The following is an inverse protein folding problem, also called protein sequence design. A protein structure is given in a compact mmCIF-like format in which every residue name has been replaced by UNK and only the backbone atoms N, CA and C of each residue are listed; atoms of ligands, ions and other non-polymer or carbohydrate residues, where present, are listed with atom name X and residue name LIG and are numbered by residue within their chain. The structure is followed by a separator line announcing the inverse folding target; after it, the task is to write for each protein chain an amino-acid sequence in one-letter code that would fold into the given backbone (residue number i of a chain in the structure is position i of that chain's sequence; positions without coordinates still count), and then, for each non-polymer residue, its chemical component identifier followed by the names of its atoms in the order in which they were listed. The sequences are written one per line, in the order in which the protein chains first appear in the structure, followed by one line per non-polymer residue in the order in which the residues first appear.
data_IF_750312414738
#
_entry.id   IF_750312414738
#
_cell.length_a   1.000
_cell.length_b   1.000
_cell.length_c   1.000
_cell.angle_alpha   90.00
_cell.angle_beta   90.00
_cell.angle_gamma   90.00
#
_symmetry.space_group_name_H-M   'P 1'
#
loop_
_entity.id
_entity.type
_entity.pdbx_description
1 polymer ?
#
# COMPACT_ATOMS: atom_id res chain seq x y z
N UNK A 1 13.06 -1.35 17.40
CA UNK A 1 11.60 0.08 16.96
C UNK A 1 11.10 0.38 18.01
N UNK A 2 10.79 -0.71 19.54
CA UNK A 2 10.29 -0.02 20.36
C UNK A 2 10.85 1.01 20.62
N UNK A 3 12.17 1.35 20.99
CA UNK A 3 13.09 2.28 21.98
C UNK A 3 12.95 3.40 21.06
N UNK A 4 13.09 3.42 19.86
CA UNK A 4 12.55 4.64 18.82
C UNK A 4 10.81 5.19 19.15
N UNK A 5 9.93 4.30 19.53
CA UNK A 5 8.30 4.47 19.68
C UNK A 5 8.11 5.69 20.79
N UNK A 6 9.29 4.90 21.96
CA UNK A 6 8.97 5.88 22.88
C UNK A 6 9.57 7.29 22.63
N UNK A 7 10.10 7.84 22.02
CA UNK A 7 11.13 9.04 21.55
C UNK A 7 9.83 9.83 20.07
N UNK A 8 9.47 9.11 19.51
CA UNK A 8 8.60 9.54 18.49
C UNK A 8 7.93 11.32 19.10
N UNK A 9 7.01 11.16 20.47
CA UNK A 9 6.82 12.40 21.10
C UNK A 9 7.54 13.24 20.88
N UNK A 10 8.80 13.30 21.20
CA UNK A 10 9.92 14.57 21.11
C UNK A 10 10.27 14.95 20.22
N UNK A 11 10.00 14.00 19.04
CA UNK A 11 10.35 14.49 17.89
C UNK A 11 8.82 15.36 16.96
N UNK A 12 9.00 16.86 16.70
CA UNK A 12 7.79 17.32 16.66
C UNK A 12 7.33 17.00 14.58
N UNK A 13 8.34 16.90 14.22
CA UNK A 13 7.89 16.69 12.15
C UNK A 13 6.81 15.30 12.40
N UNK A 14 7.53 14.42 13.04
CA UNK A 14 7.11 12.79 13.14
C UNK A 14 5.84 12.90 13.93
N UNK A 15 5.97 13.43 15.03
CA UNK A 15 4.96 13.66 15.94
C UNK A 15 3.30 14.21 15.47
N UNK A 16 3.87 15.18 14.90
CA UNK A 16 3.04 15.93 13.96
C UNK A 16 2.19 15.25 13.19
N UNK A 17 3.13 14.57 12.40
CA UNK A 17 1.90 13.96 11.20
C UNK A 17 1.46 12.35 11.94
N UNK A 18 1.75 12.20 13.01
CA UNK A 18 0.93 11.07 13.70
C UNK A 18 -0.33 11.51 14.07
N UNK A 19 -0.51 13.05 15.09
CA UNK A 19 -1.40 13.44 15.38
C UNK A 19 -2.47 13.62 14.31
N UNK A 20 -1.84 14.41 13.25
CA UNK A 20 -2.69 14.66 12.02
C UNK A 20 -3.55 13.88 11.48
N UNK A 21 -3.46 12.62 12.14
CA UNK A 21 -3.49 11.53 11.20
C UNK A 21 -4.57 10.66 12.27
N UNK A 22 -4.68 11.14 13.79
CA UNK A 22 -5.39 10.76 14.60
C UNK A 22 -5.91 11.80 15.03
N UNK A 23 -6.20 12.68 14.68
CA UNK A 23 -7.57 14.13 14.90
C UNK A 23 -8.50 13.60 15.70
N UNK A 24 -8.98 12.79 16.32
CA UNK A 24 -10.17 12.35 17.61
C UNK A 24 -9.32 12.12 18.50
N UNK A 25 -8.12 12.15 18.82
CA UNK A 25 -7.13 11.96 20.05
C UNK A 25 -6.36 12.72 20.17
N UNK A 26 -6.02 13.89 21.11
CA UNK A 26 -5.53 15.02 21.84
C UNK A 26 -4.27 14.19 21.82
N UNK A 27 -3.56 13.28 22.33
CA UNK A 27 -2.05 12.67 22.36
C UNK A 27 -2.12 11.13 22.07
N UNK A 28 -1.88 10.52 20.59
CA UNK A 28 -2.25 9.30 20.49
C UNK A 28 -0.83 9.17 20.80
N UNK A 29 -0.98 7.61 21.70
CA UNK A 29 0.19 7.12 21.63
C UNK A 29 0.96 6.71 20.56
N UNK A 30 2.28 6.68 19.97
CA UNK A 30 2.72 6.21 18.61
C UNK A 30 3.11 4.91 18.68
N UNK A 31 2.60 4.47 17.29
CA UNK A 31 2.54 2.37 17.58
C UNK A 31 3.48 2.56 15.71
N UNK A 32 3.77 0.68 15.65
CA UNK A 32 4.67 0.53 14.94
C UNK A 32 3.71 0.64 13.32
N UNK A 33 2.02 0.89 13.73
CA UNK A 33 1.55 1.07 12.64
C UNK A 33 1.32 2.74 11.88
N UNK A 34 1.45 3.34 12.64
CA UNK A 34 1.97 5.04 12.56
C UNK A 34 3.67 4.65 11.34
N UNK A 35 4.40 4.46 12.15
CA UNK A 35 5.45 4.33 11.18
C UNK A 35 5.04 3.99 9.80
N UNK A 36 4.08 2.94 9.82
CA UNK A 36 4.21 2.00 8.19
C UNK A 36 2.76 2.99 7.22
N UNK A 37 1.83 3.67 8.15
CA UNK A 37 1.18 3.47 7.32
C UNK A 37 0.56 5.26 7.26
N UNK A 38 1.41 6.02 8.25
CA UNK A 38 1.27 7.63 8.57
C UNK A 38 2.93 7.85 7.78
N UNK A 39 3.77 7.78 8.86
CA UNK A 39 4.60 8.71 8.60
C UNK A 39 5.66 8.19 7.18
N UNK A 40 5.65 7.08 7.45
CA UNK A 40 6.54 6.25 5.64
C UNK A 40 5.44 6.75 4.53
N UNK A 41 4.61 6.79 4.37
CA UNK A 41 3.79 7.05 2.97
C UNK A 41 3.48 8.53 3.03
N UNK A 42 3.66 9.25 3.89
CA UNK A 42 3.58 10.85 4.01
C UNK A 42 5.16 11.22 3.15
N UNK A 43 6.07 10.32 4.15
CA UNK A 43 7.68 11.20 3.84
C UNK A 43 8.07 10.81 2.20
N UNK A 44 7.36 9.25 2.00
CA UNK A 44 7.38 8.63 0.90
C UNK A 44 6.36 9.21 -0.29
N UNK A 45 5.62 10.35 -0.51
CA UNK A 45 4.90 10.84 -1.43
C UNK A 45 5.63 12.18 -1.69
N UNK A 46 6.37 12.84 -0.53
CA UNK A 46 7.01 14.38 -1.24
C UNK A 46 8.25 13.50 -1.63
N UNK A 47 9.10 12.40 -1.26
CA UNK A 47 10.49 11.36 -2.15
C UNK A 47 10.14 11.62 -3.60
N UNK A 48 8.67 11.20 -3.65
CA UNK A 48 8.62 11.19 -4.99
C UNK A 48 8.40 11.92 -5.92
N UNK A 49 7.34 13.13 -5.54
CA UNK A 49 6.74 13.78 -6.03
C UNK A 49 7.03 15.61 -5.67
N UNK A 50 8.14 15.31 -4.78
CA UNK A 50 8.63 16.51 -4.19
C UNK A 50 9.68 17.40 -5.16
N UNK A 51 9.69 18.43 -5.51
CA UNK A 51 11.03 19.44 -6.07
C UNK A 51 11.95 18.93 -4.82
N UNK A 52 13.18 19.17 -5.31
CA UNK A 52 14.13 19.24 -4.77
C UNK A 52 14.59 19.92 -3.26
N UNK A 53 14.03 21.76 -3.90
CA UNK A 53 13.71 22.20 -2.26
C UNK A 53 13.03 22.20 -1.33
N UNK A 54 11.33 21.00 -1.81
CA UNK A 54 10.70 20.54 -0.83
C UNK A 54 11.46 19.33 -0.49
N UNK A 55 12.42 19.06 -0.94
CA UNK A 55 12.66 17.37 0.02
C UNK A 55 13.75 17.97 0.73
N UNK A 56 14.43 19.02 0.80
CA UNK A 56 15.40 19.84 1.63
C UNK A 56 14.61 20.26 2.69
N UNK A 57 13.51 20.82 2.70
CA UNK A 57 12.55 21.23 3.91
C UNK A 57 12.43 19.90 4.54
N UNK A 58 11.79 18.53 4.03
CA UNK A 58 11.72 17.70 4.68
C UNK A 58 12.93 17.30 5.64
N UNK A 59 14.27 16.76 4.70
CA UNK A 59 15.04 16.54 5.40
C UNK A 59 15.89 17.45 7.12
N UNK A 60 15.89 18.82 6.25
CA UNK A 60 16.30 19.54 7.83
C UNK A 60 15.14 19.52 8.86
N UNK A 61 13.82 19.05 8.78
CA UNK A 61 12.52 18.91 9.89
C UNK A 61 13.37 17.78 10.68
N UNK A 62 14.09 16.74 9.67
CA UNK A 62 14.51 15.60 10.37
C UNK A 62 15.81 15.72 11.41
N UNK A 63 16.33 16.95 11.38
CA UNK A 63 17.49 16.93 11.45
C UNK A 63 17.43 18.44 12.63
N UNK A 64 16.67 19.26 12.14
CA UNK A 64 17.05 20.61 13.12
C UNK A 64 15.21 20.95 12.96
N UNK A 65 14.13 20.32 13.70
CA UNK A 65 12.63 20.48 13.43
C UNK A 65 12.12 22.40 13.81
N UNK A 66 12.97 22.62 14.76
CA UNK A 66 12.84 24.03 15.10
C UNK A 66 13.49 25.19 14.61
N UNK A 67 14.27 24.87 13.64
CA UNK A 67 14.50 25.71 12.33
C UNK A 67 13.51 26.65 12.08
N UNK A 68 13.57 28.17 11.67
CA UNK A 68 12.85 28.88 10.80
C UNK A 68 13.15 28.93 9.53
N UNK A 69 11.81 28.58 9.01
CA UNK A 69 12.10 28.76 7.05
C UNK A 69 10.77 29.66 7.09
N UNK A 70 11.29 30.03 6.19
CA UNK A 70 9.88 31.10 5.09
C UNK A 70 8.88 30.24 4.70
N UNK A 71 7.60 30.02 5.46
CA UNK A 71 6.39 29.45 4.75
C UNK A 71 6.35 29.74 3.32
N UNK A 72 6.05 28.52 2.67
CA UNK A 72 5.59 28.78 1.15
C UNK A 72 3.69 28.25 1.25
N UNK A 73 3.04 28.72 2.32
CA UNK A 73 1.77 28.84 2.23
C UNK A 73 1.12 29.78 1.55
N UNK A 74 0.51 29.85 0.60
CA UNK A 74 -0.64 31.43 0.02
C UNK A 74 -1.01 32.10 0.90
N UNK A 75 -0.24 33.35 0.70
CA UNK A 75 -0.73 34.70 1.96
C UNK A 75 -0.13 34.69 3.12
N UNK A 76 1.39 33.94 3.17
CA UNK A 76 1.89 34.24 4.59
C UNK A 76 3.63 34.42 3.73
N UNK A 77 3.98 35.00 2.37
CA UNK A 77 5.13 35.01 1.94
C UNK A 77 6.06 36.02 2.39
N UNK A 78 5.69 36.56 3.92
CA UNK A 78 6.68 37.08 4.54
C UNK A 78 6.71 36.27 5.94
N UNK A 79 6.25 35.52 6.09
CA UNK A 79 6.09 34.92 7.58
C UNK A 79 7.43 33.78 7.15
N UNK A 80 8.12 33.47 8.56
CA UNK A 80 8.62 32.41 9.12
C UNK A 80 7.88 31.58 9.73
N UNK A 81 8.36 30.08 9.75
CA UNK A 81 7.69 28.86 10.26
C UNK A 81 8.75 28.16 11.17
N UNK A 82 8.47 27.32 11.98
CA UNK A 82 9.33 26.06 12.31
C UNK A 82 9.73 25.60 11.20
N UNK A 83 10.71 24.65 11.16
CA UNK A 83 10.53 23.63 9.50
C UNK A 83 9.86 22.43 9.66
N UNK A 84 9.86 22.00 11.06
CA UNK A 84 8.22 20.69 10.72
C UNK A 84 7.56 21.51 10.78
N UNK A 85 6.83 22.40 10.84
CA UNK A 85 5.25 22.90 10.59
C UNK A 85 5.05 22.48 8.84
N UNK A 86 6.30 23.62 8.00
CA UNK A 86 6.54 23.16 6.59
C UNK A 86 6.39 22.08 6.11
N UNK A 87 7.31 21.17 6.99
CA UNK A 87 7.67 19.92 5.93
C UNK A 87 6.03 19.07 6.21
N UNK A 88 5.57 18.95 7.90
CA UNK A 88 4.06 18.67 7.10
C UNK A 88 2.74 18.99 6.18
N UNK A 89 2.66 19.90 6.05
CA UNK A 89 2.21 20.96 5.40
C UNK A 89 2.53 20.03 3.92
N UNK A 90 4.08 20.23 3.71
CA UNK A 90 4.40 19.85 2.13
C UNK A 90 4.21 18.11 2.18
N UNK A 91 4.56 17.66 3.19
CA UNK A 91 4.17 15.97 3.13
C UNK A 91 2.52 15.39 2.82
N UNK A 92 1.98 16.51 3.44
CA UNK A 92 0.17 16.32 3.25
C UNK A 92 0.13 16.56 1.90
N UNK A 93 0.40 17.86 1.13
CA UNK A 93 -0.06 18.18 -0.07
C UNK A 93 0.53 17.53 -0.65
N UNK A 94 1.73 16.54 -1.00
CA UNK A 94 2.60 15.79 -1.95
C UNK A 94 1.59 14.33 -1.38
N UNK A 95 1.45 14.22 -0.51
CA UNK A 95 0.45 12.48 -0.40
C UNK A 95 -1.11 12.93 -1.26
N UNK A 96 -1.46 14.03 -0.76
CA UNK A 96 -2.73 14.29 -1.62
C UNK A 96 -2.98 14.38 -3.30
N UNK A 97 -1.59 15.23 -3.66
CA UNK A 97 -1.26 14.62 -5.03
C UNK A 97 -1.19 13.40 -5.49
N UNK A 98 -0.39 12.61 -4.70
CA UNK A 98 0.04 11.43 -5.14
C UNK A 98 -1.50 10.57 -4.95
N UNK A 99 -2.52 10.29 -4.39
CA UNK A 99 -3.75 9.55 -3.82
C UNK A 99 -4.28 10.19 -5.53
N UNK A 100 -4.37 11.39 -6.08
CA UNK A 100 -5.29 11.72 -7.08
C UNK A 100 -4.64 11.11 -8.45
N UNK A 101 -3.28 11.26 -8.10
CA UNK A 101 -2.52 11.24 -9.97
C UNK A 101 -2.74 9.65 -10.11
N UNK A 102 -2.77 8.60 -8.59
CA UNK A 102 -2.83 7.04 -8.91
C UNK A 102 -4.06 6.84 -8.97
N UNK A 103 -5.17 7.62 -8.33
CA UNK A 103 -6.52 7.05 -8.82
C UNK A 103 -7.07 7.86 -10.14
N UNK A 104 -6.41 8.73 -10.89
CA UNK A 104 -6.58 9.23 -12.40
C UNK A 104 -5.87 8.78 -13.09
N UNK A 105 -4.56 7.52 -12.68
CA UNK A 105 -3.65 6.87 -13.57
C UNK A 105 -4.62 5.40 -13.57
N UNK A 106 -5.24 4.90 -12.53
CA UNK A 106 -5.94 3.57 -12.83
C UNK A 106 -7.09 3.55 -13.55
N UNK A 107 -7.66 4.73 -13.33
CA UNK A 107 -9.28 5.15 -14.28
C UNK A 107 -8.66 4.79 -15.73
N UNK A 108 -7.67 5.69 -16.29
CA UNK A 108 -7.36 5.70 -17.62
C UNK A 108 -6.96 4.39 -17.60
N UNK A 109 -6.10 3.60 -17.06
CA UNK A 109 -5.57 2.01 -17.23
C UNK A 109 -6.93 0.99 -17.52
N UNK A 110 -7.58 1.66 -17.04
CA UNK A 110 -9.47 0.98 -16.85
C UNK A 110 -10.29 0.98 -17.83
N UNK A 111 -10.00 1.98 -18.71
CA UNK A 111 -10.48 2.60 -19.61
C UNK A 111 -9.54 1.88 -21.27
N UNK A 112 -8.22 1.00 -20.71
CA UNK A 112 -8.20 0.58 -21.97
C UNK A 112 -7.67 -0.78 -21.58
N UNK A 113 -7.63 -1.31 -20.59
CA UNK A 113 -7.06 -3.05 -19.81
C UNK A 113 -8.27 -3.62 -20.12
N UNK A 114 -7.72 -4.37 -21.31
CA UNK A 114 -8.89 -6.22 -21.66
C UNK A 114 -8.07 -7.01 -20.69
N UNK A 115 -8.66 -7.74 -19.62
CA UNK A 115 -8.19 -8.49 -18.65
C UNK A 115 -9.24 -9.77 -19.23
N UNK A 116 -8.28 -10.91 -19.83
CA UNK A 116 -9.19 -11.83 -19.91
C UNK A 116 -9.55 -12.90 -18.76
N UNK A 117 -9.96 -13.54 -18.22
CA UNK A 117 -10.10 -14.73 -17.32
C UNK A 117 -8.91 -15.92 -17.88
N UNK A 118 -8.32 -16.30 -18.50
CA UNK A 118 -6.92 -16.86 -19.04
C UNK A 118 -5.79 -15.82 -18.58
N UNK A 119 -5.93 -14.79 -18.22
CA UNK A 119 -4.64 -13.75 -18.33
C UNK A 119 -4.03 -14.46 -17.07
N UNK A 120 -2.80 -15.13 -16.86
CA UNK A 120 -2.49 -15.38 -15.71
C UNK A 120 -1.44 -14.07 -14.77
N UNK A 121 -1.29 -12.90 -15.35
CA UNK A 121 -0.59 -11.81 -15.08
C UNK A 121 -1.36 -10.45 -15.88
N UNK A 122 -1.14 -9.39 -15.90
CA UNK A 122 -1.51 -8.22 -16.00
C UNK A 122 -0.80 -7.13 -16.72
N UNK A 123 -0.26 -6.82 -18.00
CA UNK A 123 1.02 -6.05 -18.68
C UNK A 123 0.33 -4.95 -19.21
N UNK A 124 0.20 -4.15 -18.81
CA UNK A 124 0.19 -2.59 -19.22
C UNK A 124 1.24 -1.77 -19.51
N UNK A 125 1.36 -1.50 -20.85
CA UNK A 125 1.78 -0.43 -22.03
C UNK A 125 1.67 0.57 -21.95
N UNK A 126 2.22 1.57 -20.92
CA UNK A 126 1.81 2.87 -21.55
C UNK A 126 2.95 3.84 -22.71
N UNK A 127 2.30 3.31 -23.72
CA UNK A 127 2.84 3.95 -24.92
C UNK A 127 2.61 5.40 -24.98
N UNK A 128 1.67 6.14 -24.47
CA UNK A 128 1.47 7.49 -24.97
C UNK A 128 2.17 8.36 -23.57
N UNK A 129 3.08 7.75 -22.40
CA UNK A 129 3.49 8.70 -21.41
C UNK A 129 2.77 8.99 -20.56
N UNK A 130 1.43 8.52 -20.23
CA UNK A 130 0.63 9.14 -19.32
C UNK A 130 0.57 9.06 -18.23
N UNK A 131 1.49 7.80 -17.16
CA UNK A 131 1.73 7.56 -16.08
C UNK A 131 2.85 8.19 -15.50
N UNK A 132 2.41 8.59 -14.41
CA UNK A 132 4.15 9.48 -13.26
C UNK A 132 4.59 7.80 -13.51
N UNK A 133 5.96 7.91 -13.81
CA UNK A 133 6.20 6.56 -13.70
C UNK A 133 6.94 6.59 -12.40
N UNK A 134 7.03 7.33 -11.31
CA UNK A 134 7.81 7.31 -10.25
C UNK A 134 5.89 6.53 -9.08
N UNK A 135 4.85 6.78 -9.81
CA UNK A 135 3.71 6.26 -8.96
C UNK A 135 4.09 4.76 -9.54
N UNK A 136 4.48 4.20 -10.60
CA UNK A 136 3.96 3.11 -11.55
C UNK A 136 4.31 1.75 -10.56
N UNK A 137 4.55 2.04 -9.15
CA UNK A 137 4.85 0.92 -8.29
C UNK A 137 3.38 0.35 -7.30
N UNK A 138 3.16 2.07 -7.03
CA UNK A 138 1.77 2.04 -6.17
C UNK A 138 0.39 1.56 -7.16
N UNK A 139 0.46 2.15 -8.48
CA UNK A 139 -0.72 1.67 -9.28
C UNK A 139 -0.58 0.19 -9.31
N UNK A 140 0.56 -0.37 -9.54
CA UNK A 140 0.69 -1.65 -9.61
C UNK A 140 0.23 -2.39 -8.76
N UNK A 141 0.35 -1.52 -7.40
CA UNK A 141 -0.31 -2.41 -5.90
C UNK A 141 -1.73 -2.40 -6.00
N UNK A 142 -2.27 -1.33 -6.43
CA UNK A 142 -4.06 -1.30 -6.41
C UNK A 142 -4.72 -2.18 -7.39
N UNK A 143 -3.66 -2.46 -8.55
CA UNK A 143 -4.10 -3.18 -9.43
C UNK A 143 -4.12 -4.82 -9.43
N UNK A 144 -2.72 -4.75 -8.52
CA UNK A 144 -2.79 -6.02 -7.89
C UNK A 144 -3.83 -6.71 -6.78
N UNK A 145 -3.94 -5.76 -6.12
CA UNK A 145 -5.31 -6.22 -4.96
C UNK A 145 -6.57 -6.18 -5.93
N UNK A 146 -7.19 -5.37 -6.84
CA UNK A 146 -7.96 -5.35 -7.44
C UNK A 146 -8.17 -6.88 -8.67
N UNK A 147 -7.21 -7.56 -8.94
CA UNK A 147 -7.12 -8.28 -9.75
C UNK A 147 -6.53 -10.08 -9.36
N UNK A 148 -5.99 -9.63 -8.01
CA UNK A 148 -5.62 -10.71 -7.35
C UNK A 148 -4.36 -11.58 -8.42
N UNK A 149 -3.90 -10.88 -9.48
CA UNK A 149 -2.48 -11.71 -10.30
C UNK A 149 -1.34 -10.39 -10.27
N UNK A 150 -0.17 -10.85 -10.66
CA UNK A 150 0.96 -10.35 -10.60
C UNK A 150 0.72 -9.23 -12.06
N UNK A 151 1.22 -7.57 -11.50
CA UNK A 151 0.91 -6.41 -11.84
C UNK A 151 2.04 -6.21 -12.76
N UNK A 152 2.15 -5.86 -14.04
CA UNK A 152 3.30 -5.22 -14.58
C UNK A 152 3.33 -4.28 -15.46
N UNK A 153 3.68 -3.14 -15.27
CA UNK A 153 3.15 -1.24 -15.49
C UNK A 153 4.53 -1.27 -16.76
N UNK A 154 4.59 -1.37 -17.64
CA UNK A 154 5.56 -0.85 -18.62
C UNK A 154 5.85 0.83 -19.21
N UNK A 155 6.46 1.14 -19.30
CA UNK A 155 6.51 2.41 -20.71
C UNK A 155 7.92 2.33 -21.67
N UNK A 156 7.70 2.82 -22.88
CA UNK A 156 9.34 3.33 -23.40
C UNK A 156 10.38 4.00 -22.68
N UNK A 157 11.25 3.59 -22.67
CA UNK A 157 12.82 4.10 -22.35
C UNK A 157 13.66 4.07 -23.12
N UNK A 158 13.93 5.09 -24.45
CA UNK A 158 14.81 5.39 -25.07
C UNK A 158 16.26 6.05 -24.57
N UNK A 159 17.54 5.91 -24.61
CA UNK A 159 18.56 6.33 -23.71
C UNK A 159 19.80 5.74 -24.98
N UNK A 160 19.83 6.94 -25.80
CA UNK A 160 20.41 6.44 -27.00
C UNK A 160 20.47 5.48 -28.31
N UNK A 161 21.14 4.74 -28.19
CA UNK A 161 20.28 3.28 -29.33
C UNK A 161 19.52 2.28 -28.56
N UNK A 162 19.64 2.46 -27.17
CA UNK A 162 18.85 1.26 -26.50
C UNK A 162 17.46 1.63 -26.55
N UNK A 163 16.85 0.41 -26.90
CA UNK A 163 15.05 1.26 -27.04
C UNK A 163 14.56 -0.24 -25.99
N UNK A 164 13.99 -0.24 -24.98
CA UNK A 164 13.32 -1.12 -24.08
C UNK A 164 12.03 -0.21 -23.55
N UNK A 165 11.31 -1.19 -23.09
CA UNK A 165 10.12 -0.84 -22.20
C UNK A 165 10.59 -1.04 -20.79
N UNK A 166 10.44 -0.36 -19.63
CA UNK A 166 10.68 -0.39 -18.26
C UNK A 166 9.68 -0.07 -17.69
N UNK A 167 9.47 -0.58 -16.36
CA UNK A 167 8.41 -0.08 -15.31
C UNK A 167 8.87 -1.32 -14.19
N UNK A 168 7.69 -1.47 -13.55
CA UNK A 168 7.29 -1.47 -12.43
C UNK A 168 6.49 -3.24 -12.44
N UNK A 169 6.90 -3.90 -11.53
CA UNK A 169 6.17 -5.25 -11.20
C UNK A 169 5.54 -5.38 -9.78
N UNK A 170 4.75 -5.90 -9.34
CA UNK A 170 4.24 -6.25 -8.17
C UNK A 170 3.13 -7.46 -8.45
N UNK A 171 4.00 -8.34 -7.21
CA UNK A 171 2.58 -9.47 -7.18
C UNK A 171 2.98 -9.75 -5.75
N UNK A 172 2.10 -10.99 -5.31
CA UNK A 172 2.06 -11.78 -3.66
C UNK A 172 2.33 -13.00 -3.75
N UNK A 173 3.11 -13.68 -3.20
CA UNK A 173 3.55 -14.83 -2.96
C UNK A 173 1.60 -15.74 -2.64
N UNK A 174 1.96 -16.47 -3.70
CA UNK A 174 1.02 -17.90 -3.25
C UNK A 174 1.67 -19.22 -3.79
N UNK A 175 0.84 -19.96 -3.34
CA UNK A 175 1.39 -21.56 -3.63
C UNK A 175 1.65 -22.16 -4.83
N UNK A 176 2.55 -22.27 -5.23
CA UNK A 176 3.59 -22.59 -6.50
C UNK A 176 4.47 -20.95 -6.90
N UNK A 177 4.50 -20.52 -6.45
CA UNK A 177 5.40 -18.92 -6.64
C UNK A 177 5.88 -18.70 -5.37
N UNK A 178 7.13 -19.03 -5.56
CA UNK A 178 7.84 -18.41 -3.89
C UNK A 178 8.85 -16.91 -4.74
N UNK A 179 9.11 -17.09 -6.03
CA UNK A 179 10.01 -15.59 -6.67
C UNK A 179 9.69 -15.53 -7.62
N UNK A 180 8.83 -14.34 -7.70
CA UNK A 180 8.21 -14.25 -9.20
C UNK A 180 9.32 -12.78 -10.04
N UNK A 181 10.15 -12.50 -9.60
CA UNK A 181 11.24 -12.03 -10.16
C UNK A 181 12.32 -13.21 -10.73
N UNK A 182 12.74 -14.00 -10.10
CA UNK A 182 13.34 -15.25 -10.88
C UNK A 182 12.70 -16.16 -11.94
N UNK A 183 11.10 -16.20 -11.80
CA UNK A 183 10.23 -16.79 -12.86
C UNK A 183 10.65 -15.61 -14.31
N UNK A 184 10.73 -14.65 -14.28
CA UNK A 184 10.51 -13.48 -15.14
C UNK A 184 12.30 -13.49 -15.65
N UNK A 185 12.92 -13.76 -14.66
CA UNK A 185 14.57 -13.24 -15.15
C UNK A 185 14.88 -14.76 -15.94
N UNK A 186 14.01 -15.60 -16.44
CA UNK A 186 14.41 -16.67 -17.15
C UNK A 186 13.43 -16.70 -18.72
N UNK A 187 12.54 -15.19 -18.24
CA UNK A 187 11.26 -15.59 -19.61
C UNK A 187 12.39 -14.86 -20.92
N UNK A 188 12.46 -15.23 -21.84
CA UNK A 188 13.08 -14.81 -23.12
C UNK A 188 12.75 -13.19 -23.56
N UNK A 189 13.76 -12.10 -23.66
CA UNK A 189 12.89 -10.77 -23.65
C UNK A 189 12.92 -9.86 -22.70
N UNK A 190 13.62 -10.40 -21.04
CA UNK A 190 13.63 -10.17 -20.03
C UNK A 190 15.68 -9.59 -20.00
N UNK A 191 15.51 -8.17 -19.94
CA UNK A 191 17.17 -7.77 -19.74
C UNK A 191 17.49 -7.19 -18.49
N UNK A 192 16.62 -7.36 -17.43
CA UNK A 192 16.92 -6.39 -16.09
C UNK A 192 15.34 -6.79 -15.45
N UNK A 193 15.81 -7.24 -14.05
CA UNK A 193 14.63 -7.41 -12.71
C UNK A 193 15.22 -7.20 -12.12
N UNK A 194 15.11 -5.81 -11.19
CA UNK A 194 15.90 -5.92 -9.88
C UNK A 194 14.99 -5.27 -8.71
N UNK A 195 15.30 -5.73 -7.61
CA UNK A 195 14.44 -5.94 -6.67
C UNK A 195 14.03 -7.23 -6.01
N UNK A 196 12.59 -6.88 -5.03
CA UNK A 196 12.92 -7.89 -4.22
C UNK A 196 11.77 -9.20 -5.09
N UNK A 197 11.42 -10.33 -4.52
CA UNK A 197 11.21 -11.66 -5.26
C UNK A 197 10.04 -10.73 -5.60
N UNK A 198 9.01 -10.36 -5.36
CA UNK A 198 7.35 -9.74 -5.42
C UNK A 198 7.42 -8.36 -5.53
N UNK A 199 8.15 -7.19 -6.09
CA UNK A 199 8.26 -5.79 -5.75
C UNK A 199 9.47 -5.34 -6.66
N UNK A 200 9.56 -5.12 -7.71
CA UNK A 200 11.51 -4.88 -8.70
C UNK A 200 11.11 -4.08 -10.02
N UNK A 201 11.84 -3.70 -10.23
CA UNK A 201 11.90 -2.70 -11.65
C UNK A 201 12.16 -4.03 -12.47
N UNK A 202 11.30 -3.73 -13.53
CA UNK A 202 11.89 -4.86 -14.99
C UNK A 202 12.05 -4.14 -15.99
N UNK A 203 13.11 -4.44 -16.96
CA UNK A 203 13.64 -3.59 -18.27
C UNK A 203 12.90 -5.28 -19.50
N UNK A 204 12.34 -4.81 -20.27
CA UNK A 204 12.07 -6.02 -21.38
C UNK A 204 12.47 -4.97 -22.88
N UNK A 205 12.99 -5.63 -24.03
CA UNK A 205 13.60 -5.55 -25.02
C UNK A 205 11.76 -5.58 -25.37
N UNK A 206 11.54 -3.99 -25.99
CA UNK A 206 10.46 -3.72 -27.34
C UNK A 206 9.98 -4.72 -28.23
N UNK A 207 11.11 -5.46 -28.82
CA UNK A 207 10.66 -5.84 -29.93
C UNK A 207 9.89 -7.42 -29.37
N UNK A 208 10.06 -7.55 -28.64
CA UNK A 208 10.41 -9.37 -28.16
C UNK A 208 8.85 -9.55 -26.74
N UNK A 209 8.21 -8.01 -26.49
CA UNK A 209 7.42 -8.11 -25.80
C UNK A 209 6.09 -8.57 -25.83
N UNK A 210 5.82 -9.17 -27.31
CA UNK A 210 4.53 -10.10 -27.28
C UNK A 210 5.30 -11.68 -27.16
N UNK A 211 6.31 -11.94 -27.20
CA UNK A 211 6.56 -12.93 -26.81
C UNK A 211 7.02 -13.27 -25.38
N UNK A 212 7.23 -12.37 -24.54
CA UNK A 212 7.46 -12.08 -23.08
C UNK A 212 5.96 -12.52 -22.52
N UNK A 213 5.06 -11.65 -23.28
CA UNK A 213 3.38 -11.91 -22.61
C UNK A 213 2.94 -13.41 -23.05
N UNK A 214 3.46 -14.16 -23.92
CA UNK A 214 3.02 -15.41 -23.62
C UNK A 214 3.91 -16.38 -23.39
N UNK A 215 4.96 -16.24 -23.11
CA UNK A 215 6.12 -17.50 -22.37
C UNK A 215 5.59 -16.61 -20.28
N UNK A 216 5.68 -15.39 -20.01
CA UNK A 216 4.90 -15.21 -18.78
C UNK A 216 3.58 -16.01 -18.44
N UNK A 217 2.78 -15.79 -19.61
CA UNK A 217 1.09 -16.80 -18.96
C UNK A 217 1.26 -18.11 -19.34
N UNK A 218 2.07 -18.31 -19.72
CA UNK A 218 2.56 -20.16 -20.04
C UNK A 218 3.38 -20.17 -18.29
N UNK A 219 4.82 -19.36 -18.23
CA UNK A 219 4.92 -20.07 -17.38
C UNK A 219 4.23 -19.81 -15.73
N UNK A 220 3.35 -18.79 -15.69
CA UNK A 220 2.49 -18.79 -14.21
C UNK A 220 1.26 -19.58 -14.69
N UNK A 221 0.61 -20.42 -15.46
CA UNK A 221 -0.56 -21.16 -15.61
C UNK A 221 -0.85 -22.37 -14.83
N UNK A 222 0.08 -22.93 -14.08
CA UNK A 222 0.19 -23.82 -13.32
C UNK A 222 -0.25 -22.89 -11.40
N UNK A 223 0.01 -21.65 -11.66
CA UNK A 223 -0.38 -21.17 -10.19
C UNK A 223 -1.89 -20.60 -10.06
N UNK A 224 -2.12 -20.76 -9.43
CA UNK A 224 -3.47 -20.23 -8.74
C UNK A 224 -3.75 -19.21 -8.19
N UNK A 225 -4.04 -18.07 -8.55
CA UNK A 225 -4.12 -16.89 -8.29
C UNK A 225 -5.39 -16.58 -7.22
N UNK A 226 -6.36 -17.21 -7.27
CA UNK A 226 -8.06 -17.40 -6.57
C UNK A 226 -7.72 -17.92 -4.98
N UNK A 227 -6.96 -18.85 -4.60
CA UNK A 227 -6.27 -19.08 -3.78
C UNK A 227 -6.22 -18.82 -2.54
N UNK A 228 -6.78 -17.83 -2.18
CA UNK A 228 -6.15 -17.22 -0.65
C UNK A 228 -6.45 -18.07 0.73
N UNK A 229 -4.80 -18.51 0.56
CA UNK A 229 -4.21 -19.26 1.95
C UNK A 229 -4.30 -18.36 3.31
N UNK A 230 -4.93 -18.53 3.83
CA UNK A 230 -4.74 -17.81 5.58
C UNK A 230 -4.30 -19.04 6.52
N UNK A 231 -3.56 -18.30 7.11
CA UNK A 231 -2.68 -18.74 8.36
C UNK A 231 -3.58 -18.82 9.06
N UNK A 232 -3.84 -19.91 10.13
CA UNK A 232 -5.04 -19.58 11.25
C UNK A 232 -4.06 -20.64 12.33
N UNK A 233 -3.73 -19.24 13.27
CA UNK A 233 -2.81 -19.62 14.34
C UNK A 233 -3.73 -20.23 15.73
N UNK A 234 -5.17 -19.74 15.50
CA UNK A 234 -5.99 -19.99 16.68
C UNK A 234 -7.46 -20.15 16.23
N UNK A 235 -8.17 -21.44 16.29
CA UNK A 235 -9.75 -21.41 16.39
C UNK A 235 -10.23 -21.58 17.37
N UNK A 236 -11.22 -20.76 17.43
CA UNK A 236 -11.92 -20.37 18.98
C UNK A 236 -13.53 -20.61 18.71
N UNK A 237 -14.48 -20.79 19.78
CA UNK A 237 -16.03 -20.25 19.27
C UNK A 237 -16.00 -18.86 19.84
N UNK A 238 -16.86 -18.48 19.19
CA UNK A 238 -17.08 -16.77 19.56
C UNK A 238 -17.40 -16.49 21.31
N UNK A 239 -17.73 -17.80 21.55
CA UNK A 239 -18.24 -17.51 23.34
C UNK A 239 -16.66 -17.92 24.20
N UNK A 240 -16.05 -18.42 23.51
CA UNK A 240 -14.66 -18.77 24.00
C UNK A 240 -13.47 -17.61 24.70
N UNK A 241 -13.80 -16.69 23.09
CA UNK A 241 -12.58 -15.42 22.87
C UNK A 241 -12.93 -14.73 24.23
N UNK A 242 -12.02 -14.40 25.31
CA UNK A 242 -11.52 -14.00 26.18
C UNK A 242 -11.09 -12.38 26.16
N UNK A 243 -10.71 -11.96 27.32
CA UNK A 243 -10.23 -10.79 27.22
C UNK A 243 -8.99 -10.94 27.39
N UNK A 244 -8.22 -11.99 27.59
CA UNK A 244 -6.76 -12.53 27.38
C UNK A 244 -6.17 -12.58 25.94
N UNK A 245 -6.97 -13.22 24.94
CA UNK A 245 -7.09 -13.60 23.74
C UNK A 245 -7.06 -12.10 23.18
N UNK A 246 -8.12 -11.45 23.10
CA UNK A 246 -8.15 -9.91 22.63
C UNK A 246 -7.18 -8.97 23.11
N UNK A 247 -6.25 -9.23 24.20
CA UNK A 247 -5.09 -8.22 24.55
C UNK A 247 -3.96 -8.85 24.28
N UNK A 248 -3.23 -10.01 23.62
CA UNK A 248 -2.88 -10.77 23.22
C UNK A 248 -2.44 -10.31 21.83
N UNK A 249 -4.05 -10.18 21.16
CA UNK A 249 -4.23 -10.06 19.72
C UNK A 249 -4.17 -8.34 19.65
N UNK A 250 -4.43 -7.73 20.69
CA UNK A 250 -4.14 -6.32 20.60
C UNK A 250 -2.85 -5.26 20.43
N UNK A 251 -2.21 -6.33 20.77
CA UNK A 251 -0.63 -5.90 21.11
C UNK A 251 0.20 -5.43 19.72
N UNK A 252 0.33 -3.81 19.91
CA UNK A 252 0.65 -3.33 18.39
C UNK A 252 2.54 -3.24 18.80
N UNK A 253 3.12 -3.28 19.98
CA UNK A 253 4.32 -3.51 20.17
C UNK A 253 5.47 -4.53 19.63
N UNK A 254 4.51 -5.99 19.71
CA UNK A 254 5.24 -7.18 19.60
C UNK A 254 5.21 -7.79 17.76
N UNK A 255 4.47 -7.36 16.96
CA UNK A 255 3.83 -8.10 15.97
C UNK A 255 4.48 -6.92 14.60
N UNK A 256 5.38 -7.23 13.59
CA UNK A 256 5.74 -6.79 12.80
C UNK A 256 6.75 -7.93 12.04
N UNK A 257 7.54 -7.43 10.92
CA UNK A 257 8.42 -7.65 10.08
C UNK A 257 8.84 -8.73 10.97
N UNK A 258 9.11 -10.28 10.24
CA UNK A 258 9.18 -11.21 10.76
C UNK A 258 8.85 -11.99 12.23
N UNK A 259 7.64 -11.32 12.69
CA UNK A 259 6.54 -11.63 13.90
C UNK A 259 5.50 -10.99 13.50
N UNK A 260 4.83 -11.96 12.68
CA UNK A 260 3.50 -11.66 12.26
C UNK A 260 1.87 -11.64 13.25
N UNK A 261 1.21 -10.80 12.99
CA UNK A 261 0.02 -10.55 14.16
C UNK A 261 -0.78 -12.16 13.48
N UNK A 262 -1.04 -13.00 14.98
CA UNK A 262 -1.61 -14.16 14.82
C UNK A 262 -3.00 -13.79 14.17
N UNK A 263 -3.28 -14.80 13.97
CA UNK A 263 -4.57 -15.11 13.16
C UNK A 263 -5.70 -16.06 13.69
N UNK A 264 -6.53 -15.72 14.05
CA UNK A 264 -7.60 -16.15 14.83
C UNK A 264 -9.56 -16.48 13.78
N UNK A 265 -9.35 -18.30 13.97
CA UNK A 265 -10.99 -18.45 13.12
C UNK A 265 -12.12 -18.26 14.31
N UNK A 266 -13.02 -17.18 14.72
CA UNK A 266 -13.77 -17.80 15.05
C UNK A 266 -15.16 -18.44 14.52
N UNK A 267 -15.37 -19.07 15.20
CA UNK A 267 -16.89 -20.17 14.82
C UNK A 267 -18.28 -20.05 16.00
N UNK A 268 -19.03 -20.34 14.95
CA UNK A 268 -20.37 -20.44 15.54
C UNK A 268 -20.68 -18.90 16.03
N UNK A 269 -19.96 -18.07 15.21
CA UNK A 269 -20.81 -16.96 15.67
C UNK A 269 -22.57 -16.99 15.44
N UNK A 270 -23.10 -16.33 16.38
CA UNK A 270 -24.76 -15.75 16.43
C UNK A 270 -24.89 -14.87 14.81
N UNK A 271 -25.74 -15.76 14.11
CA UNK A 271 -25.81 -14.83 12.56
C UNK A 271 -27.46 -13.85 13.05
N UNK A 272 -28.06 -14.12 13.97
CA UNK A 272 -29.49 -13.38 14.02
C UNK A 272 -29.65 -12.24 14.75
N UNK A 273 -28.16 -11.56 15.81
CA UNK A 273 -28.16 -10.22 16.16
C UNK A 273 -26.79 -9.16 15.71
N UNK A 274 -27.76 -8.85 14.27
CA UNK A 274 -26.55 -8.06 14.00
C UNK A 274 -27.27 -6.68 13.46
N UNK A 275 -25.95 -5.78 13.46
CA UNK A 275 -26.96 -4.07 13.07
C UNK A 275 -25.67 -4.00 11.43
N UNK A 276 -26.19 -3.46 10.78
CA UNK A 276 -25.73 -2.39 9.48
C UNK A 276 -25.69 -1.01 9.83
N UNK A 277 -24.15 -0.71 9.61
CA UNK A 277 -23.99 0.42 9.54
C UNK A 277 -23.56 1.43 8.38
N UNK A 278 -23.09 2.86 8.99
CA UNK A 278 -22.52 3.69 7.64
C UNK A 278 -23.31 3.99 6.82
N UNK A 279 -23.30 4.87 5.78
CA UNK A 279 -23.75 6.18 5.17
C UNK A 279 -24.54 5.29 4.54
N UNK A 280 -23.66 4.32 3.98
CA UNK A 280 -23.70 3.33 2.63
C UNK A 280 -24.19 1.82 2.59
N UNK A 281 -24.36 1.66 4.40
CA UNK A 281 -24.93 0.00 4.95
C UNK A 281 -23.56 -0.84 4.49
N UNK A 282 -22.21 -0.08 4.63
CA UNK A 282 -21.08 -0.61 3.96
C UNK A 282 -20.40 -1.41 5.18
N UNK A 283 -20.82 -1.37 6.45
CA UNK A 283 -20.54 -1.91 7.66
C UNK A 283 -20.91 -3.08 8.39
N UNK A 284 -20.84 -3.94 9.28
CA UNK A 284 -21.13 -4.88 9.75
C UNK A 284 -21.02 -5.13 11.38
N UNK A 285 -21.69 -5.08 12.12
CA UNK A 285 -21.73 -5.25 13.33
C UNK A 285 -22.09 -6.49 14.01
N UNK A 286 -21.62 -7.37 14.48
CA UNK A 286 -22.69 -9.05 15.56
C UNK A 286 -22.32 -8.34 16.46
N UNK A 287 -23.23 -8.60 17.32
CA UNK A 287 -23.41 -8.89 18.77
C UNK A 287 -23.26 -10.13 19.19
N UNK A 288 -22.01 -10.21 20.26
CA UNK A 288 -21.30 -11.61 20.07
C UNK A 288 -21.57 -11.82 22.00
N UNK A 289 -22.60 -10.80 22.29
CA UNK A 289 -22.95 -10.91 24.15
C UNK A 289 -21.84 -10.03 24.83
N UNK A 290 -20.49 -10.40 24.86
CA UNK A 290 -19.43 -9.95 26.02
C UNK A 290 -18.35 -9.16 24.42
N UNK A 291 -18.34 -9.32 23.56
CA UNK A 291 -17.65 -8.07 22.62
C UNK A 291 -18.69 -8.19 20.94
N UNK A 292 -18.30 -7.29 20.32
CA UNK A 292 -18.69 -6.99 19.28
C UNK A 292 -17.47 -7.29 18.29
N UNK A 293 -18.15 -8.44 17.15
CA UNK A 293 -17.82 -8.43 15.79
C UNK A 293 -17.91 -7.23 14.91
N UNK A 294 -16.71 -6.49 14.56
CA UNK A 294 -17.28 -5.55 13.47
C UNK A 294 -16.18 -5.76 12.03
N UNK A 295 -16.99 -5.72 11.18
CA UNK A 295 -16.44 -6.00 9.85
C UNK A 295 -16.60 -4.31 9.10
N UNK A 296 -15.84 -3.36 8.70
CA UNK A 296 -15.61 -2.32 7.91
C UNK A 296 -15.71 -2.48 6.48
N UNK A 297 -16.00 -2.08 5.35
CA UNK A 297 -16.28 -2.40 4.23
C UNK A 297 -16.88 -3.20 3.37
N UNK A 298 -17.42 -3.90 3.86
CA UNK A 298 -18.36 -5.37 3.63
C UNK A 298 -19.31 -5.37 2.65
N UNK A 299 -19.48 -4.42 1.72
CA UNK A 299 -21.06 -4.58 0.97
C UNK A 299 -21.75 -5.44 0.80
N UNK A 300 -20.40 -6.31 -0.11
CA UNK A 300 -21.47 -7.28 -0.67
C UNK A 300 -21.92 -8.29 0.66
N UNK A 301 -21.54 -8.87 1.93
CA UNK A 301 -22.17 -9.34 3.03
C UNK A 301 -23.18 -8.32 3.25
N UNK A 302 -23.11 -7.08 3.35
CA UNK A 302 -24.12 -6.52 4.31
C UNK A 302 -25.47 -6.44 3.25
N UNK A 303 -25.37 -6.41 1.73
CA UNK A 303 -26.30 -6.20 0.93
C UNK A 303 -26.96 -7.98 0.84
N UNK A 304 -26.66 -9.03 1.48
CA UNK A 304 -26.62 -10.35 0.90
C UNK A 304 -27.89 -10.35 2.66
N UNK A 305 -27.50 -9.58 3.98
CA UNK A 305 -28.19 -9.88 5.02
C UNK A 305 -29.69 -8.73 4.81
N UNK A 306 -29.80 -7.77 3.75
CA UNK A 306 -30.94 -6.77 3.94
C UNK A 306 -32.11 -7.56 2.84
#
# INVERSE_FOLDING_TARGET
VTEGLNHLREHPFLYQLIQDAHYNIEFPNPTIKDIGWTIGPNINAIIRLGTLPQKHIVFKALVSPMLLVPSSKRGEDDQEVPVFEEAVRLCKNAKKRQTTAVDKSIATILTELQVKDTDNAIVYIDEEQRLTFELSGLIANKLLSQYNRPVILLRNFTNGDVHELRGSVRGKPVDGLDNLKDVMTGITGVERAEGHAFAFGLGINDELVSEFKVHLNDALSKVDFNVNLYTIDLIAKYNEVNTEIAQVMAREDIWGHGVEKPSALITDIPSDNYEIMGNNDQHLKIDCGRYDIVLFNVPELTHKLI
#
